data_IF_119488124101
#
_entry.id   IF_119488124101
#
_cell.length_a   1.000
_cell.length_b   1.000
_cell.length_c   1.000
_cell.angle_alpha   90.00
_cell.angle_beta   90.00
_cell.angle_gamma   90.00
#
_symmetry.space_group_name_H-M   'P 1'
#
loop_
_entity.id
_entity.type
_entity.pdbx_description
1 polymer ?
#
# COMPACT_ATOMS: atom_id res chain seq x y z
N UNK A 1 -20.63 -19.46 -2.91
CA UNK A 1 -20.41 -21.00 -2.63
C UNK A 1 -22.05 -21.83 -3.26
N UNK A 2 -23.03 -21.24 -2.36
CA UNK A 2 -24.15 -22.08 -2.66
C UNK A 2 -24.35 -22.16 -4.34
N UNK A 3 -24.34 -21.53 -4.94
CA UNK A 3 -24.63 -22.09 -6.40
C UNK A 3 -23.86 -23.30 -7.14
N UNK A 4 -22.45 -23.49 -6.44
CA UNK A 4 -21.06 -23.94 -6.86
C UNK A 4 -22.05 -26.00 -6.26
N UNK A 5 -22.77 -25.84 -5.38
CA UNK A 5 -22.82 -26.83 -4.53
C UNK A 5 -24.45 -27.65 -5.28
N UNK A 6 -25.52 -26.35 -5.14
CA UNK A 6 -27.20 -26.62 -5.02
C UNK A 6 -27.74 -26.38 -6.16
N UNK A 7 -26.18 -25.23 -7.36
CA UNK A 7 -27.00 -25.04 -8.93
C UNK A 7 -26.92 -26.97 -9.75
N UNK A 8 -27.11 -25.91 -10.87
CA UNK A 8 -27.17 -27.10 -12.31
C UNK A 8 -25.41 -26.51 -12.58
N UNK A 9 -24.53 -27.05 -12.03
CA UNK A 9 -23.07 -27.19 -12.65
C UNK A 9 -22.36 -28.28 -12.48
N UNK A 10 -21.65 -28.24 -13.77
CA UNK A 10 -20.90 -29.58 -13.16
C UNK A 10 -20.45 -30.61 -12.21
N UNK A 11 -20.21 -29.55 -11.28
CA UNK A 11 -19.56 -29.57 -10.13
C UNK A 11 -20.55 -30.25 -9.15
N UNK A 12 -21.48 -29.61 -9.20
CA UNK A 12 -22.75 -29.75 -8.44
C UNK A 12 -22.80 -31.28 -8.77
N UNK A 13 -23.35 -31.66 -9.68
CA UNK A 13 -23.25 -32.95 -10.38
C UNK A 13 -22.59 -34.16 -9.90
N UNK A 14 -20.90 -33.95 -10.17
CA UNK A 14 -20.28 -35.04 -9.85
C UNK A 14 -20.02 -34.64 -8.48
N UNK A 15 -20.03 -34.17 -7.68
CA UNK A 15 -19.43 -33.47 -6.48
C UNK A 15 -17.71 -33.45 -6.53
N UNK A 16 -17.19 -32.72 -7.15
CA UNK A 16 -16.14 -33.05 -7.86
C UNK A 16 -15.46 -31.32 -8.14
N UNK A 17 -14.68 -30.59 -7.10
CA UNK A 17 -14.55 -29.09 -7.69
C UNK A 17 -12.74 -29.43 -9.05
N UNK A 18 -13.36 -29.01 -10.09
CA UNK A 18 -12.25 -29.17 -10.95
C UNK A 18 -10.93 -27.50 -10.13
N UNK A 19 -9.63 -28.00 -9.47
CA UNK A 19 -8.72 -27.05 -8.92
C UNK A 19 -7.76 -27.02 -9.33
N UNK A 20 -7.42 -28.16 -10.96
CA UNK A 20 -6.26 -28.62 -11.69
C UNK A 20 -5.53 -26.94 -12.10
N UNK A 21 -6.21 -26.10 -12.30
CA UNK A 21 -5.50 -24.92 -12.57
C UNK A 21 -4.69 -24.16 -11.68
N UNK A 22 -5.05 -24.11 -10.25
CA UNK A 22 -4.32 -23.81 -9.00
C UNK A 22 -3.27 -24.83 -8.70
N UNK A 23 -2.10 -24.29 -7.66
CA UNK A 23 -1.34 -24.51 -6.82
C UNK A 23 -2.38 -25.11 -5.75
N UNK A 24 -1.94 -26.44 -5.46
CA UNK A 24 -2.65 -27.28 -3.90
C UNK A 24 -2.66 -26.10 -2.82
N UNK A 25 -1.27 -25.51 -2.42
CA UNK A 25 -0.95 -24.84 -1.32
C UNK A 25 -2.46 -23.70 -1.56
N UNK A 26 -2.39 -23.26 -2.55
CA UNK A 26 -3.74 -21.68 -2.65
C UNK A 26 -4.78 -22.76 -2.33
N UNK A 27 -5.34 -23.50 -2.91
CA UNK A 27 -6.46 -24.49 -2.38
C UNK A 27 -6.48 -24.50 -1.08
N UNK A 28 -5.38 -25.19 -0.06
CA UNK A 28 -5.23 -25.20 0.90
C UNK A 28 -5.08 -24.21 1.94
N UNK A 29 -5.15 -22.79 1.53
CA UNK A 29 -5.35 -21.55 1.83
C UNK A 29 -6.70 -20.74 1.77
N UNK A 30 -7.40 -21.65 0.75
CA UNK A 30 -9.06 -21.49 0.59
C UNK A 30 -9.40 -22.10 1.63
N UNK A 31 -9.50 -23.09 1.47
CA UNK A 31 -9.95 -24.10 2.66
C UNK A 31 -9.95 -23.87 3.93
N UNK A 32 -8.60 -23.70 4.20
CA UNK A 32 -7.85 -23.08 5.54
C UNK A 32 -9.34 -21.89 5.82
N UNK A 33 -9.31 -21.23 5.07
CA UNK A 33 -10.30 -19.65 5.34
C UNK A 33 -11.48 -20.46 5.90
N UNK A 34 -12.01 -21.17 4.99
CA UNK A 34 -13.20 -21.62 4.86
C UNK A 34 -13.84 -21.99 6.76
N UNK A 35 -12.68 -23.02 6.72
CA UNK A 35 -12.85 -23.30 8.41
C UNK A 35 -12.69 -22.45 9.53
N UNK A 36 -11.46 -21.48 9.01
CA UNK A 36 -11.32 -20.66 10.40
C UNK A 36 -11.58 -19.25 10.61
N UNK A 37 -12.23 -18.32 9.39
CA UNK A 37 -11.90 -17.27 8.58
C UNK A 37 -10.84 -16.65 8.27
N UNK A 38 -9.49 -17.45 8.20
CA UNK A 38 -8.02 -17.21 8.12
C UNK A 38 -7.18 -18.11 7.42
N UNK A 39 -6.40 -17.49 6.95
CA UNK A 39 -5.16 -18.47 6.25
C UNK A 39 -3.62 -18.23 6.00
N UNK A 40 -2.73 -18.95 6.43
CA UNK A 40 -1.12 -18.70 6.58
C UNK A 40 -0.45 -19.28 5.18
N UNK A 41 0.83 -18.11 5.22
CA UNK A 41 1.34 -18.31 4.54
C UNK A 41 2.68 -18.38 5.09
N UNK A 42 3.39 -19.58 5.04
CA UNK A 42 4.89 -20.06 5.76
C UNK A 42 5.66 -19.03 5.00
N UNK A 43 5.83 -18.83 4.02
CA UNK A 43 7.07 -17.84 3.33
C UNK A 43 7.15 -16.40 3.75
N UNK A 44 7.90 -15.73 3.11
CA UNK A 44 8.51 -14.81 3.66
C UNK A 44 9.33 -13.74 2.77
N UNK A 45 9.35 -14.15 1.37
CA UNK A 45 10.19 -13.75 0.17
C UNK A 45 8.49 -13.01 -1.12
N UNK A 46 9.25 -12.67 -2.46
CA UNK A 46 8.63 -12.40 -3.48
C UNK A 46 7.19 -14.27 -3.38
N UNK A 47 7.71 -14.96 -2.79
CA UNK A 47 6.81 -16.23 -2.96
C UNK A 47 5.45 -15.92 -2.63
N UNK A 48 5.59 -15.39 -1.13
CA UNK A 48 4.37 -14.64 -0.67
C UNK A 48 3.38 -13.54 -1.11
N UNK A 49 4.09 -12.69 -1.87
CA UNK A 49 2.98 -11.72 -2.46
C UNK A 49 2.44 -12.46 -3.35
N UNK A 50 3.48 -13.22 -4.38
CA UNK A 50 2.56 -13.86 -5.31
C UNK A 50 1.62 -14.68 -5.17
N UNK A 51 2.13 -15.75 -3.59
CA UNK A 51 0.71 -16.53 -2.94
C UNK A 51 -0.47 -15.88 -2.87
N UNK A 52 -0.36 -14.76 -2.18
CA UNK A 52 -1.73 -13.89 -1.72
C UNK A 52 -2.54 -13.51 -3.21
N UNK A 53 -1.61 -12.82 -4.00
CA UNK A 53 -2.43 -12.76 -5.59
C UNK A 53 -2.82 -13.94 -6.19
N UNK A 54 -2.62 -15.32 -6.02
CA UNK A 54 -3.16 -16.13 -6.40
C UNK A 54 -4.35 -16.75 -5.18
N UNK A 55 -4.02 -16.73 -4.62
CA UNK A 55 -5.38 -16.48 -3.00
C UNK A 55 -6.69 -15.42 -3.85
N UNK A 56 -5.99 -14.50 -3.84
CA UNK A 56 -7.07 -13.87 -4.22
C UNK A 56 -7.64 -14.03 -5.56
N UNK A 57 -7.30 -14.18 -6.67
CA UNK A 57 -8.05 -15.05 -7.81
C UNK A 57 -8.57 -16.11 -7.84
N UNK A 58 -8.34 -17.06 -6.69
CA UNK A 58 -9.05 -17.91 -6.63
C UNK A 58 -10.37 -17.43 -5.46
N UNK A 59 -10.26 -16.68 -4.83
CA UNK A 59 -11.48 -16.05 -3.89
C UNK A 59 -12.24 -15.36 -5.17
N UNK A 60 -12.04 -14.57 -6.26
CA UNK A 60 -12.67 -14.17 -6.80
C UNK A 60 -13.43 -15.19 -7.99
N UNK A 61 -12.37 -16.10 -8.47
CA UNK A 61 -13.25 -17.38 -9.03
C UNK A 61 -14.22 -18.24 -8.31
N UNK A 62 -14.48 -18.15 -7.30
CA UNK A 62 -15.59 -18.74 -6.33
C UNK A 62 -16.31 -18.00 -5.82
N UNK A 63 -15.98 -16.36 -5.88
CA UNK A 63 -16.81 -15.72 -5.23
C UNK A 63 -17.40 -15.97 -3.62
N UNK A 64 -15.64 -15.52 -2.82
CA UNK A 64 -15.48 -15.55 -1.63
C UNK A 64 -14.58 -14.22 -1.19
N UNK A 65 -16.23 -13.54 -1.15
CA UNK A 65 -15.75 -12.01 -0.79
C UNK A 65 -14.81 -11.59 0.40
N UNK A 66 -14.79 -12.60 1.59
CA UNK A 66 -14.02 -12.01 2.29
C UNK A 66 -12.66 -12.70 2.58
N UNK A 67 -12.24 -13.76 1.79
CA UNK A 67 -11.32 -14.51 1.30
C UNK A 67 -10.02 -13.02 0.40
N UNK A 68 -11.21 -12.77 -0.79
CA UNK A 68 -10.85 -11.41 -1.57
C UNK A 68 -10.45 -10.92 -0.99
N UNK A 69 -11.24 -9.78 0.37
CA UNK A 69 -10.62 -8.92 1.13
C UNK A 69 -8.81 -9.34 1.95
N UNK A 70 -9.31 -10.34 2.30
CA UNK A 70 -8.05 -11.11 3.55
C UNK A 70 -6.85 -10.94 2.51
N UNK A 71 -7.00 -11.65 1.39
CA UNK A 71 -5.83 -11.72 0.37
C UNK A 71 -5.56 -10.35 -0.07
N UNK A 72 -6.00 -9.34 0.05
CA UNK A 72 -5.80 -7.66 -0.74
C UNK A 72 -4.97 -7.01 0.42
N UNK A 73 -5.04 -7.52 1.85
CA UNK A 73 -4.95 -7.11 3.06
C UNK A 73 -3.63 -7.67 3.60
N UNK A 74 -3.59 -8.92 3.37
CA UNK A 74 -2.72 -9.68 3.52
C UNK A 74 -1.37 -8.99 2.59
N UNK A 75 -1.68 -9.12 1.14
CA UNK A 75 -0.73 -8.61 0.34
C UNK A 75 -0.14 -6.87 0.36
N UNK A 76 -1.08 -6.11 0.68
CA UNK A 76 -0.67 -4.84 1.14
C UNK A 76 -0.44 -4.47 2.56
N UNK A 77 -0.03 -5.92 3.58
CA UNK A 77 0.67 -5.98 4.58
C UNK A 77 2.41 -5.88 4.51
N UNK A 78 2.35 -7.15 3.13
CA UNK A 78 3.67 -7.68 3.04
C UNK A 78 4.33 -6.39 2.24
N UNK A 79 3.46 -6.18 1.32
CA UNK A 79 3.87 -5.16 0.56
C UNK A 79 4.52 -3.74 1.16
N UNK A 80 4.17 -3.23 2.23
CA UNK A 80 4.11 -2.34 2.92
C UNK A 80 5.24 -2.45 4.23
N UNK A 81 5.62 -3.56 4.73
CA UNK A 81 6.56 -3.96 4.80
C UNK A 81 7.81 -3.53 4.31
N UNK A 82 7.95 -4.27 3.22
CA UNK A 82 9.16 -4.30 2.32
C UNK A 82 9.73 -3.26 2.55
N UNK A 83 10.72 -2.98 2.76
CA UNK A 83 12.15 -2.00 3.14
C UNK A 83 12.95 -1.99 1.76
N UNK A 84 13.18 -3.13 1.13
CA UNK A 84 14.38 -3.12 -0.29
C UNK A 84 13.66 -4.00 -1.40
N UNK A 85 13.60 -3.52 -2.45
CA UNK A 85 13.90 -3.13 -3.57
C UNK A 85 13.69 -4.43 -4.13
N UNK A 86 14.95 -5.54 -3.74
CA UNK A 86 15.19 -6.99 -4.31
C UNK A 86 14.15 -7.94 -4.92
N UNK A 87 12.80 -7.90 -4.19
CA UNK A 87 11.97 -8.94 -4.39
C UNK A 87 10.63 -8.08 -5.51
N UNK A 88 10.85 -6.96 -5.51
CA UNK A 88 9.87 -6.31 -6.22
C UNK A 88 10.17 -6.50 -7.64
N UNK A 89 11.37 -6.65 -8.80
CA UNK A 89 10.83 -7.14 -9.88
C UNK A 89 10.48 -8.51 -10.19
N UNK A 90 10.66 -9.56 -9.07
CA UNK A 90 9.54 -10.44 -9.12
C UNK A 90 8.24 -10.45 -8.82
N UNK A 91 7.66 -9.56 -8.24
CA UNK A 91 6.39 -9.59 -7.86
C UNK A 91 5.80 -8.88 -8.99
N UNK A 92 7.16 -7.98 -9.51
CA UNK A 92 5.82 -7.09 -10.88
C UNK A 92 6.13 -8.02 -11.83
N UNK A 93 6.56 -8.57 -12.20
CA UNK A 93 6.55 -9.49 -13.30
C UNK A 93 4.99 -10.30 -12.96
N UNK A 94 4.97 -10.82 -11.80
CA UNK A 94 3.82 -11.60 -11.57
C UNK A 94 2.45 -11.32 -11.55
N UNK A 95 2.64 -9.86 -10.83
CA UNK A 95 1.21 -9.02 -10.74
C UNK A 95 1.17 -8.76 -12.28
N UNK A 96 2.07 -8.73 -13.45
CA UNK A 96 2.03 -8.25 -14.86
C UNK A 96 1.67 -9.30 -15.70
N UNK A 97 2.32 -10.50 -15.44
CA UNK A 97 1.92 -11.86 -16.34
C UNK A 97 0.63 -12.19 -15.86
N UNK A 98 -0.18 -12.34 -14.59
CA UNK A 98 -1.36 -12.94 -13.77
C UNK A 98 -2.58 -12.23 -14.36
N UNK A 99 -2.20 -11.01 -14.54
CA UNK A 99 -3.32 -10.39 -15.33
C UNK A 99 -3.68 -9.77 -13.75
N UNK A 100 -3.76 -9.60 -12.36
CA UNK A 100 -4.22 -9.43 -11.37
C UNK A 100 -5.08 -8.41 -11.70
N UNK A 101 -6.20 -8.24 -10.81
CA UNK A 101 -7.00 -7.07 -10.47
C UNK A 101 -6.30 -5.86 -10.10
N UNK A 102 -7.35 -4.86 -10.66
CA UNK A 102 -6.66 -3.24 -10.80
C UNK A 102 -6.35 -2.88 -9.26
N UNK A 103 -7.30 -3.31 -8.42
CA UNK A 103 -6.58 -2.85 -6.59
C UNK A 103 -5.32 -3.48 -6.32
N UNK A 104 -5.10 -4.97 -6.68
CA UNK A 104 -3.22 -5.65 -6.38
C UNK A 104 -2.40 -5.34 -7.01
N UNK A 105 -2.58 -4.56 -8.13
CA UNK A 105 -1.60 -3.58 -9.28
C UNK A 105 -1.07 -2.24 -8.71
N UNK A 106 -2.95 -1.52 -7.87
CA UNK A 106 -2.50 -0.35 -7.67
C UNK A 106 -1.74 -0.27 -5.87
N UNK A 107 -1.57 -1.69 -5.45
CA UNK A 107 -1.32 -1.89 -4.17
C UNK A 107 0.64 -2.01 -4.38
N UNK A 108 0.79 -2.75 -5.55
CA UNK A 108 1.98 -3.25 -6.32
C UNK A 108 2.89 -2.18 -6.02
N UNK A 109 2.21 -1.43 -7.68
CA UNK A 109 2.34 0.21 -8.03
C UNK A 109 2.89 1.17 -6.90
N UNK A 110 2.13 1.13 -5.82
CA UNK A 110 2.45 1.83 -4.94
C UNK A 110 3.79 1.40 -3.92
N UNK A 111 3.68 0.34 -4.00
CA UNK A 111 5.02 -0.30 -3.22
C UNK A 111 6.02 -0.15 -3.75
N UNK A 112 6.29 -0.12 -5.18
CA UNK A 112 7.37 0.23 -6.45
C UNK A 112 7.76 1.43 -6.50
N UNK A 113 6.40 2.98 -6.22
CA UNK A 113 6.99 3.64 -5.90
C UNK A 113 7.47 4.73 -4.67
N UNK A 114 7.25 3.46 -3.59
CA UNK A 114 8.17 3.94 -2.28
C UNK A 114 9.66 3.67 -2.42
N UNK A 115 9.78 2.49 -3.21
CA UNK A 115 11.33 1.91 -3.42
C UNK A 115 11.70 1.85 -4.48
N UNK A 116 11.03 3.21 -5.43
CA UNK A 116 11.67 3.69 -6.48
C UNK A 116 13.04 3.91 -6.96
N UNK A 117 13.88 4.96 -5.61
CA UNK A 117 14.95 4.83 -5.72
C UNK A 117 16.10 4.09 -5.87
N UNK A 118 15.95 2.80 -5.41
CA UNK A 118 16.34 1.61 -5.10
C UNK A 118 16.05 0.75 -6.53
N UNK A 119 14.92 1.16 -6.82
CA UNK A 119 14.50 -0.14 -8.07
C UNK A 119 14.47 0.48 -9.35
N UNK A 120 14.85 1.75 -9.41
CA UNK A 120 15.50 2.20 -11.14
C UNK A 120 16.92 1.70 -10.93
N UNK A 121 17.71 1.60 -9.75
CA UNK A 121 19.07 0.85 -10.37
C UNK A 121 19.31 -0.58 -10.25
N UNK A 122 18.05 -1.10 -9.96
CA UNK A 122 18.18 -2.82 -9.95
C UNK A 122 17.91 -3.04 -11.56
N UNK A 123 18.84 -4.18 -12.07
CA UNK A 123 18.88 -4.24 -13.52
C UNK A 123 17.94 -5.47 -13.70
N UNK A 124 17.05 -5.98 -12.74
CA UNK A 124 15.82 -6.88 -12.94
C UNK A 124 15.04 -6.31 -13.15
N UNK A 125 14.85 -4.80 -12.79
CA UNK A 125 13.61 -4.31 -13.32
C UNK A 125 13.85 -3.36 -14.52
N UNK A 126 14.89 -2.62 -14.21
CA UNK A 126 15.17 -2.07 -15.82
C UNK A 126 14.97 -2.89 -17.18
N UNK A 127 15.20 -4.06 -17.07
CA UNK A 127 14.86 -5.36 -18.31
C UNK A 127 13.44 -5.93 -18.38
N UNK A 128 12.48 -5.05 -17.57
CA UNK A 128 11.36 -6.00 -17.65
C UNK A 128 10.41 -5.14 -18.19
N UNK A 129 9.75 -6.04 -19.18
CA UNK A 129 8.67 -5.43 -20.40
C UNK A 129 7.65 -4.96 -19.96
N UNK A 130 7.22 -4.25 -19.16
CA UNK A 130 5.74 -3.54 -18.17
C UNK A 130 4.99 -3.43 -19.29
N UNK A 131 3.69 -3.80 -18.83
CA UNK A 131 2.19 -2.56 -19.76
C UNK A 131 2.67 -1.89 -19.42
N UNK A 132 2.05 -0.77 -21.00
CA UNK A 132 1.77 0.59 -20.40
C UNK A 132 0.88 0.85 -19.46
N UNK A 133 -0.12 0.26 -19.56
CA UNK A 133 -1.34 0.50 -18.12
C UNK A 133 -0.77 0.36 -16.55
N UNK A 134 0.39 -0.94 -16.64
CA UNK A 134 1.38 -1.07 -15.23
C UNK A 134 2.54 0.37 -15.00
N UNK A 135 2.74 0.85 -16.08
CA UNK A 135 3.96 1.97 -16.03
C UNK A 135 3.27 2.94 -15.46
N UNK A 136 2.14 3.29 -16.30
CA UNK A 136 1.14 4.63 -15.63
C UNK A 136 0.79 4.19 -14.29
N UNK A 137 0.57 3.14 -13.63
CA UNK A 137 0.19 3.33 -11.96
C UNK A 137 1.42 3.76 -11.56
N UNK A 138 2.56 2.71 -11.52
CA UNK A 138 3.49 3.58 -11.39
C UNK A 138 3.67 4.64 -11.21
N UNK A 139 3.41 5.48 -12.04
CA UNK A 139 3.79 7.29 -12.05
C UNK A 139 2.74 7.91 -11.70
N UNK A 140 1.85 7.53 -11.74
CA UNK A 140 0.56 8.07 -10.79
C UNK A 140 1.29 7.89 -9.34
N UNK A 141 1.16 6.88 -8.83
CA UNK A 141 1.55 6.41 -7.40
C UNK A 141 2.78 7.31 -6.80
N UNK A 142 4.06 7.67 -7.97
CA UNK A 142 5.04 8.60 -7.53
C UNK A 142 4.62 10.06 -7.36
N UNK A 143 4.12 10.49 -8.72
CA UNK A 143 3.42 11.80 -8.38
C UNK A 143 2.16 11.92 -7.37
N UNK A 144 1.63 10.79 -6.97
CA UNK A 144 0.73 11.69 -5.62
C UNK A 144 1.64 11.18 -4.23
N UNK A 145 2.58 10.30 -4.28
CA UNK A 145 3.64 10.48 -2.96
C UNK A 145 4.36 11.69 -3.08
N UNK A 146 5.17 12.14 -4.56
CA UNK A 146 5.27 13.53 -4.39
C UNK A 146 4.74 14.57 -3.61
N UNK A 147 3.01 14.57 -4.17
CA UNK A 147 2.54 15.48 -4.14
C UNK A 147 1.87 15.26 -2.39
N UNK A 148 2.17 14.08 -2.11
CA UNK A 148 2.07 14.28 -0.38
C UNK A 148 3.36 14.52 0.49
N UNK A 149 4.40 14.47 0.14
CA UNK A 149 5.60 15.10 1.13
C UNK A 149 5.70 16.18 0.77
N UNK A 150 5.54 17.16 -0.68
CA UNK A 150 5.19 18.19 -0.86
C UNK A 150 4.29 18.90 0.17
N UNK A 151 3.10 18.57 0.46
CA UNK A 151 2.12 19.19 1.38
C UNK A 151 2.54 18.80 3.00
N UNK A 152 3.20 17.76 3.27
CA UNK A 152 3.94 17.79 4.70
C UNK A 152 4.95 18.43 5.03
N UNK A 153 5.66 18.14 4.15
CA UNK A 153 6.90 19.61 4.47
C UNK A 153 6.09 21.43 4.43
N UNK A 154 5.25 21.43 4.09
CA UNK A 154 4.52 23.03 3.36
C UNK A 154 3.93 22.44 5.49
N UNK A 155 3.17 21.62 5.70
CA UNK A 155 2.71 21.64 7.33
C UNK A 155 3.70 21.66 8.11
N UNK A 156 5.17 21.28 8.17
CA UNK A 156 6.02 21.15 9.11
C UNK A 156 6.28 22.68 8.96
N UNK A 157 6.56 23.33 7.84
CA UNK A 157 7.24 24.66 7.78
C UNK A 157 6.37 25.39 8.51
N UNK A 158 5.11 25.45 7.92
CA UNK A 158 3.59 26.32 8.98
C UNK A 158 4.34 26.21 10.95
N UNK A 159 4.03 24.81 11.21
CA UNK A 159 4.38 24.09 12.60
C UNK A 159 5.55 25.00 13.12
N UNK A 160 7.10 24.78 12.49
CA UNK A 160 8.22 25.68 12.68
C UNK A 160 7.66 27.24 13.08
N UNK A 161 7.10 28.03 11.93
CA UNK A 161 7.04 29.63 11.73
C UNK A 161 6.02 29.90 12.37
N UNK A 162 4.86 29.32 13.16
CA UNK A 162 4.27 29.54 14.19
C UNK A 162 5.22 29.01 15.24
N UNK A 163 5.61 27.64 16.12
CA UNK A 163 6.48 28.05 17.05
C UNK A 163 7.63 29.00 17.45
N UNK A 164 7.83 30.09 15.92
CA UNK A 164 8.96 30.32 16.05
C UNK A 164 8.46 32.06 16.17
N UNK A 165 7.51 32.53 16.25
CA UNK A 165 6.59 33.63 16.38
C UNK A 165 6.54 33.93 18.30
N UNK A 166 5.59 33.51 19.04
CA UNK A 166 5.86 33.53 20.48
C UNK A 166 7.20 34.13 20.71
N UNK A 167 8.53 33.88 20.32
CA UNK A 167 9.81 34.61 20.71
C UNK A 167 10.15 35.89 20.43
N UNK A 168 9.15 36.51 19.24
CA UNK A 168 9.52 37.81 18.69
C UNK A 168 9.09 38.81 19.23
N UNK A 169 7.65 38.55 20.03
CA UNK A 169 7.36 39.70 21.29
C UNK A 169 8.29 40.50 22.11
N UNK A 170 8.89 39.24 22.80
CA UNK A 170 9.41 39.44 24.25
C UNK A 170 11.24 40.23 23.46
N UNK A 171 11.54 39.74 21.97
CA UNK A 171 12.73 40.25 21.61
C UNK A 171 12.25 41.90 21.11
N UNK A 172 10.82 42.31 20.80
CA UNK A 172 10.31 43.61 20.62
C UNK A 172 10.58 44.22 21.34
N UNK A 173 9.58 43.65 23.31
CA UNK A 173 10.08 44.96 24.13
C UNK A 173 10.72 45.53 24.62
N UNK A 174 12.63 44.69 24.41
CA UNK A 174 13.86 44.99 24.57
C UNK A 174 14.41 45.91 23.57
N UNK A 175 13.29 46.32 22.75
CA UNK A 175 13.94 46.97 21.53
C UNK A 175 13.00 48.27 21.54
N UNK A 176 12.18 48.27 22.66
CA UNK A 176 11.53 49.95 22.20
C UNK A 176 12.15 50.75 22.81
N UNK A 177 12.40 52.34 22.31
CA UNK A 177 13.25 53.32 23.19
C UNK A 177 11.81 53.59 24.55
N UNK A 178 13.15 53.96 25.76
CA UNK A 178 12.52 53.98 27.05
C UNK A 178 11.14 54.78 27.20
N UNK A 179 10.46 55.44 26.21
CA UNK A 179 9.47 56.59 26.56
C UNK A 179 8.28 55.44 26.24
N UNK A 180 8.68 54.80 25.77
CA UNK A 180 7.21 53.61 25.01
C UNK A 180 6.89 52.52 26.29
N UNK A 181 8.45 52.30 26.41
CA UNK A 181 8.20 51.49 27.90
C UNK A 181 7.08 52.04 29.13
N UNK A 182 7.20 53.44 29.51
CA UNK A 182 6.65 54.35 30.42
C UNK A 182 5.44 54.33 29.99
N UNK A 183 5.03 54.51 28.42
CA UNK A 183 3.56 54.69 28.43
C UNK A 183 2.95 53.18 28.46
N UNK A 184 3.13 52.50 28.20
CA UNK A 184 2.86 51.30 28.33
C UNK A 184 2.81 51.16 30.02
N UNK A 185 3.87 50.96 31.00
CA UNK A 185 3.21 50.84 32.01
C UNK A 185 2.53 52.02 32.82
N UNK A 186 1.57 53.13 32.14
CA UNK A 186 0.78 53.80 32.45
C UNK A 186 -0.26 53.29 32.31
N UNK A 187 -0.51 52.38 31.46
CA UNK A 187 -2.21 51.76 31.17
C UNK A 187 -2.17 50.14 31.99
N UNK A 188 -1.15 49.90 32.35
CA UNK A 188 -1.57 48.90 33.87
C UNK A 188 -1.50 49.04 35.26
N UNK A 189 -1.64 50.36 35.64
CA UNK A 189 -1.29 50.86 36.77
C UNK A 189 -0.77 50.41 37.89
N UNK A 190 0.82 50.63 37.44
CA UNK A 190 1.42 51.04 38.12
C UNK A 190 2.18 52.00 38.32
#
# INVERSE_FOLDING_TARGET
>A
MEAAFFGNCKEAVHAHLHTEEYEPAVIEAMLEYLYTDTYTCSDSTASQAIFHMDVNAVADYYLIDGLLKLSEDNLGNFLNALTQAEQLPVIIKAATEKQVDRKLQSLVASASARLMESLVDNPDFTSLDLPNGFRNLIFQACASRIAHMKSATVEVQAKLDASLQPCNWALREHRLPEREKRLALRRHGF
#
